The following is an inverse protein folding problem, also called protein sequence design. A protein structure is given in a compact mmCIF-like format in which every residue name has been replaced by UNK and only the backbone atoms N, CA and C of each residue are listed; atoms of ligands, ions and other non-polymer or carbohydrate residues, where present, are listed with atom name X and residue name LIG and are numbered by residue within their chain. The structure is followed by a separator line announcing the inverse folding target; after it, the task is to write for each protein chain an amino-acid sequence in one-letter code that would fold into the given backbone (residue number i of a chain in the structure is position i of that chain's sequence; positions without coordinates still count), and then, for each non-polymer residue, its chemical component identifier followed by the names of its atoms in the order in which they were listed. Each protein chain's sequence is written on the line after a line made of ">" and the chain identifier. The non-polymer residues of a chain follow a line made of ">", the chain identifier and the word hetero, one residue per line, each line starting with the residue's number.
data_IF_862403970614
#
_entry.id   IF_862403970614
#
_cell.length_a   1.000
_cell.length_b   1.000
_cell.length_c   1.000
_cell.angle_alpha   90.00
_cell.angle_beta   90.00
_cell.angle_gamma   90.00
#
_symmetry.space_group_name_H-M   'P 1'
#
loop_
_entity.id
_entity.type
_entity.pdbx_description
1 polymer ?
#
# COMPACT_ATOMS: atom_id res chain seq x y z
N UNK A 1 18.56 -11.47 -13.19
CA UNK A 1 16.99 -11.37 -12.52
C UNK A 1 16.69 -10.09 -11.90
N UNK A 2 16.02 -9.05 -12.50
CA UNK A 2 15.19 -7.58 -11.57
C UNK A 2 14.33 -7.75 -11.18
N UNK A 3 14.18 -6.89 -9.98
CA UNK A 3 13.03 -7.59 -9.12
C UNK A 3 12.44 -6.25 -8.03
N UNK A 4 11.47 -6.12 -8.13
CA UNK A 4 11.04 -5.29 -6.92
C UNK A 4 9.72 -6.12 -6.14
N UNK A 5 9.72 -5.09 -4.58
CA UNK A 5 8.90 -5.61 -3.80
C UNK A 5 7.56 -4.68 -3.36
N UNK A 6 6.53 -4.48 -3.38
CA UNK A 6 5.50 -3.36 -3.48
C UNK A 6 4.90 -4.34 -2.44
N UNK A 7 4.41 -3.75 -1.02
CA UNK A 7 3.70 -3.89 0.04
C UNK A 7 2.49 -2.88 0.68
N UNK A 8 1.71 -3.06 1.08
CA UNK A 8 0.81 -2.15 1.86
C UNK A 8 1.13 -1.59 2.89
N UNK A 9 0.89 -0.38 3.65
CA UNK A 9 1.86 -0.21 4.63
C UNK A 9 1.47 -0.90 6.18
N UNK A 10 0.71 -1.63 6.15
CA UNK A 10 0.50 -2.77 6.96
C UNK A 10 1.46 -4.01 7.11
N UNK A 11 2.13 -3.98 6.15
CA UNK A 11 3.87 -4.88 6.14
C UNK A 11 4.53 -4.27 6.50
N UNK A 12 5.33 -4.18 8.20
CA UNK A 12 6.36 -3.83 8.30
C UNK A 12 7.93 -4.09 7.96
N UNK A 13 8.30 -3.20 7.54
CA UNK A 13 9.78 -3.40 7.31
C UNK A 13 11.09 -3.24 7.86
N UNK A 14 11.84 -3.62 8.51
CA UNK A 14 12.98 -3.27 8.95
C UNK A 14 13.67 -2.07 8.19
N UNK A 15 14.43 -1.06 8.86
CA UNK A 15 14.63 0.38 8.45
C UNK A 15 15.59 0.14 7.34
N UNK A 16 16.15 -1.02 6.99
CA UNK A 16 17.52 -1.72 6.49
C UNK A 16 16.83 -2.09 5.03
N UNK A 17 15.26 -2.28 4.94
CA UNK A 17 15.05 -2.98 3.45
C UNK A 17 14.36 -1.60 3.01
N UNK A 18 13.48 -0.42 4.26
CA UNK A 18 12.73 0.32 4.09
C UNK A 18 13.64 1.57 3.52
N UNK A 19 14.63 1.61 3.32
CA UNK A 19 15.64 2.75 2.49
C UNK A 19 16.39 2.03 0.97
N UNK A 20 15.97 0.31 0.76
CA UNK A 20 16.65 -0.49 -0.50
C UNK A 20 15.33 0.72 -1.88
N UNK A 21 15.52 0.60 -2.69
CA UNK A 21 14.81 1.00 -3.56
C UNK A 21 14.10 -0.05 -4.33
N UNK A 22 13.89 -1.40 -3.91
CA UNK A 22 13.46 -2.76 -4.66
C UNK A 22 12.26 -2.71 -3.68
N UNK A 23 12.08 -1.70 -2.54
CA UNK A 23 11.42 -2.15 -1.82
C UNK A 23 10.29 -0.61 -1.92
N UNK A 24 9.08 -0.79 -1.95
CA UNK A 24 8.05 0.31 -1.96
C UNK A 24 6.72 -0.01 -0.98
N UNK A 25 6.49 0.70 -0.35
CA UNK A 25 4.97 0.61 0.68
C UNK A 25 4.20 1.47 -0.08
N UNK A 26 2.96 0.72 -0.12
CA UNK A 26 1.69 1.58 -0.59
C UNK A 26 0.79 1.94 0.41
N UNK A 27 0.88 3.00 1.04
CA UNK A 27 -0.06 3.41 1.86
C UNK A 27 -1.51 3.61 2.35
N UNK A 28 -2.11 2.88 3.51
CA UNK A 28 -3.30 2.94 3.46
C UNK A 28 -4.08 4.38 4.18
N UNK A 29 -4.95 4.99 4.00
CA UNK A 29 -5.80 5.57 4.73
C UNK A 29 -6.17 5.35 6.18
N UNK A 30 -5.99 6.52 6.99
CA UNK A 30 -6.65 6.39 8.21
C UNK A 30 -7.64 7.74 8.14
N UNK A 31 -8.80 7.37 8.95
CA UNK A 31 -10.04 8.48 9.13
C UNK A 31 -10.34 8.49 10.61
N UNK A 32 -9.96 9.79 11.27
CA UNK A 32 -10.43 10.09 12.67
C UNK A 32 -11.47 11.50 12.50
N UNK A 33 -12.74 10.86 12.89
CA UNK A 33 -13.51 12.42 12.64
C UNK A 33 -13.44 13.18 11.51
N UNK A 34 -13.68 12.91 10.29
CA UNK A 34 -12.96 13.47 9.01
C UNK A 34 -12.01 13.70 8.33
N UNK A 35 -11.22 13.87 9.43
CA UNK A 35 -9.62 13.71 8.84
C UNK A 35 -9.02 12.63 8.63
N UNK A 36 -8.43 12.74 6.78
CA UNK A 36 -7.80 11.53 6.72
C UNK A 36 -6.13 11.63 7.06
N UNK A 37 -5.62 10.50 7.49
CA UNK A 37 -4.21 10.61 7.54
C UNK A 37 -3.71 9.10 6.72
N UNK A 38 -2.72 9.73 5.71
CA UNK A 38 -2.08 8.53 5.04
C UNK A 38 -0.64 7.89 5.64
N UNK A 39 -0.85 6.81 6.15
CA UNK A 39 0.36 6.11 6.94
C UNK A 39 1.13 5.35 5.82
N UNK A 40 1.77 6.77 5.92
CA UNK A 40 3.56 6.90 5.20
C UNK A 40 4.62 7.19 6.45
N UNK A 41 5.60 7.75 5.64
CA UNK A 41 6.60 7.79 6.49
C UNK A 41 6.62 9.48 7.57
N UNK A 42 5.46 10.38 6.96
CA UNK A 42 5.17 11.38 7.72
C UNK A 42 4.37 11.26 8.80
N UNK A 43 3.50 9.36 9.31
CA UNK A 43 2.43 9.31 10.42
C UNK A 43 3.18 9.30 11.43
N UNK A 44 2.84 9.93 12.23
CA UNK A 44 3.13 10.25 13.75
C UNK A 44 1.85 9.29 14.42
N UNK A 45 2.49 7.99 15.39
CA UNK A 45 1.40 7.17 16.02
C UNK A 45 0.59 7.39 17.03
N UNK A 46 1.47 8.29 17.88
CA UNK A 46 1.35 8.84 19.14
C UNK A 46 0.20 9.67 18.49
N UNK A 47 0.57 10.79 18.07
CA UNK A 47 -0.49 11.96 17.63
C UNK A 47 -1.98 11.30 16.80
N UNK A 48 -1.88 10.29 16.10
CA UNK A 48 -3.38 9.90 15.86
C UNK A 48 -3.64 8.69 16.81
N UNK A 49 -3.44 8.31 18.03
CA UNK A 49 -3.67 7.31 19.00
C UNK A 49 -4.44 8.63 19.79
N UNK A 50 -3.65 9.97 20.23
CA UNK A 50 -4.48 10.87 20.63
C UNK A 50 -5.68 11.21 20.39
N UNK A 51 -5.91 11.30 18.95
CA UNK A 51 -7.19 11.51 17.97
C UNK A 51 -7.70 10.68 18.29
N UNK A 52 -7.70 9.40 17.94
CA UNK A 52 -8.66 8.12 18.35
C UNK A 52 -9.27 8.39 20.02
N UNK A 53 -8.19 8.72 20.70
CA UNK A 53 -8.85 8.21 21.76
C UNK A 53 -9.91 9.49 22.49
N UNK A 54 -9.51 10.92 21.92
CA UNK A 54 -10.55 11.81 22.14
C UNK A 54 -11.74 11.81 21.31
N UNK A 55 -12.09 11.30 20.34
CA UNK A 55 -12.73 10.41 19.45
C UNK A 55 -14.51 9.93 20.11
N UNK A 56 -15.23 9.98 19.52
CA UNK A 56 -16.60 9.78 20.20
C UNK A 56 -16.78 8.19 18.96
N UNK A 57 -16.09 8.71 17.92
CA UNK A 57 -16.51 7.63 16.76
C UNK A 57 -15.18 6.85 16.71
N UNK A 58 -15.45 5.76 15.95
CA UNK A 58 -14.38 4.79 15.72
C UNK A 58 -13.68 5.17 14.84
N UNK A 59 -12.46 5.27 14.76
CA UNK A 59 -11.70 5.32 13.27
C UNK A 59 -12.20 4.36 11.96
N UNK A 60 -11.41 5.10 11.00
CA UNK A 60 -11.58 4.08 9.99
C UNK A 60 -10.36 3.88 9.37
N UNK A 61 -9.99 2.46 8.27
CA UNK A 61 -9.07 3.05 7.30
C UNK A 61 -10.09 2.51 6.11
N UNK A 62 -8.70 2.98 4.77
CA UNK A 62 -9.05 2.51 3.41
C UNK A 62 -7.81 1.94 3.07
N UNK A 63 -8.08 0.79 2.15
CA UNK A 63 -7.11 0.04 1.38
C UNK A 63 -6.67 1.41 0.17
N UNK A 64 -5.06 1.02 -0.17
CA UNK A 64 -4.56 2.19 -1.27
C UNK A 64 -5.45 1.89 -2.87
N UNK A 65 -5.61 3.05 -3.12
CA UNK A 65 -6.32 3.08 -4.47
C UNK A 65 -5.49 2.31 -6.04
N UNK A 66 -6.52 1.60 -6.69
CA UNK A 66 -5.78 0.89 -8.03
C UNK A 66 -4.38 1.77 -8.22
N UNK A 67 -5.02 3.21 -8.82
CA UNK A 67 -3.69 3.80 -9.32
C UNK A 67 -2.67 3.92 -8.53
N UNK A 68 -2.93 3.91 -7.10
CA UNK A 68 -1.39 4.19 -6.13
C UNK A 68 -0.62 2.60 -6.29
N UNK A 69 -1.26 1.44 -6.53
CA UNK A 69 -0.46 0.17 -7.19
C UNK A 69 0.15 0.59 -8.08
N UNK A 70 -0.41 0.86 -9.61
CA UNK A 70 -0.39 0.86 -10.61
C UNK A 70 1.14 2.09 -10.68
N UNK A 71 0.86 3.69 -9.84
CA UNK A 71 1.90 3.74 -10.33
C UNK A 71 3.50 3.27 -9.65
N UNK A 72 3.14 2.38 -8.21
CA UNK A 72 4.28 1.39 -7.46
C UNK A 72 4.85 0.42 -8.45
N UNK A 73 4.27 -0.25 -9.55
CA UNK A 73 4.14 -1.26 -10.36
C UNK A 73 4.89 -0.50 -11.79
N UNK A 74 5.39 0.76 -11.99
CA UNK A 74 6.24 1.20 -12.99
C UNK A 74 7.66 1.28 -11.93
N UNK A 75 7.90 0.71 -12.81
CA UNK A 75 9.81 0.36 -12.14
C UNK A 75 10.54 -0.54 -13.56
N UNK A 76 11.65 -0.22 -13.71
CA UNK A 76 12.63 -1.14 -14.67
C UNK A 76 12.88 -2.30 -14.80
N UNK A 77 11.97 -3.38 -13.37
CA UNK A 77 12.09 -4.23 -12.88
C UNK A 77 11.79 -5.26 -13.60
N UNK A 78 11.63 -6.58 -13.69
CA UNK A 78 11.26 -7.08 -14.90
C UNK A 78 9.99 -7.86 -14.38
N UNK A 79 10.35 -8.16 -12.46
CA UNK A 79 9.03 -8.67 -11.80
C UNK A 79 8.93 -7.72 -10.49
N UNK A 80 7.67 -8.27 -10.35
CA UNK A 80 7.14 -7.08 -9.18
C UNK A 80 5.83 -8.13 -7.92
N UNK A 81 6.60 -8.38 -6.91
CA UNK A 81 6.16 -8.95 -5.81
C UNK A 81 4.80 -8.35 -5.10
N UNK A 82 3.82 -8.87 -4.68
CA UNK A 82 2.81 -7.96 -4.41
C UNK A 82 2.47 -8.40 -3.16
N UNK A 83 2.82 -7.42 -2.21
CA UNK A 83 2.29 -8.23 -0.80
C UNK A 83 1.29 -7.39 -0.06
N UNK A 84 -0.13 -8.07 0.16
CA UNK A 84 -1.35 -7.33 0.32
C UNK A 84 -1.69 -7.51 2.09
N UNK A 85 -2.92 -6.76 2.54
CA UNK A 85 -3.30 -7.29 3.33
C UNK A 85 -4.51 -8.57 2.91
N UNK A 86 -4.96 -9.65 3.86
CA UNK A 86 -5.99 -10.71 3.22
C UNK A 86 -6.77 -10.27 2.73
N UNK A 87 -7.43 -10.54 1.39
CA UNK A 87 -8.94 -10.06 0.73
C UNK A 87 -9.72 -10.20 1.47
N UNK A 88 -9.62 -11.31 2.99
CA UNK A 88 -10.76 -11.77 3.45
C UNK A 88 -11.08 -10.12 4.79
N UNK A 89 -9.96 -9.66 5.19
CA UNK A 89 -9.66 -8.39 5.76
C UNK A 89 -10.04 -6.90 5.46
N UNK A 90 -9.17 -6.99 3.77
CA UNK A 90 -9.01 -5.57 3.31
C UNK A 90 -9.37 -5.60 1.89
N UNK A 91 -9.51 -4.39 1.49
CA UNK A 91 -9.75 -4.26 -0.42
C UNK A 91 -8.40 -3.99 -0.72
N UNK A 92 -7.02 -4.02 -0.44
CA UNK A 92 -6.19 -3.98 -0.80
C UNK A 92 -5.70 -4.97 -1.79
N UNK A 93 -5.93 -6.35 -1.72
CA UNK A 93 -5.81 -7.23 -2.51
C UNK A 93 -6.26 -7.09 -4.12
N UNK A 94 -7.71 -6.57 -3.75
CA UNK A 94 -8.36 -5.96 -5.12
C UNK A 94 -8.08 -5.21 -5.69
N UNK A 95 -7.53 -4.09 -4.74
CA UNK A 95 -7.09 -2.53 -5.67
C UNK A 95 -5.59 -3.13 -5.97
N UNK A 96 -4.53 -4.14 -5.61
CA UNK A 96 -3.51 -4.25 -6.30
C UNK A 96 -3.47 -5.27 -7.45
N UNK A 97 -5.01 -5.92 -7.10
CA UNK A 97 -5.13 -6.89 -8.65
C UNK A 97 -5.91 -5.82 -10.08
N UNK A 98 -6.28 -4.82 -9.74
CA UNK A 98 -6.95 -3.79 -10.61
C UNK A 98 -5.87 -2.90 -11.14
N UNK A 99 -4.90 -2.14 -10.14
CA UNK A 99 -3.95 -1.78 -10.16
C UNK A 99 -2.94 -2.63 -11.43
N UNK A 100 -2.85 -4.00 -11.31
CA UNK A 100 -2.01 -4.56 -12.26
C UNK A 100 -2.77 -4.69 -13.69
N UNK A 101 -4.57 -4.73 -13.45
CA UNK A 101 -5.31 -4.72 -15.04
C UNK A 101 -4.66 -3.16 -15.22
N UNK A 102 -4.56 -2.51 -15.00
CA UNK A 102 -4.54 -1.04 -15.18
C UNK A 102 -3.21 -0.66 -15.88
N UNK A 103 -2.27 -0.90 -15.14
CA UNK A 103 -0.61 -0.84 -15.59
C UNK A 103 -0.84 -2.27 -16.89
N UNK A 104 -1.07 -3.31 -17.08
CA UNK A 104 -1.16 -4.19 -18.39
C UNK A 104 -2.13 -3.19 -19.64
N UNK A 105 -3.18 -2.48 -19.35
CA UNK A 105 -3.65 -1.84 -20.59
C UNK A 105 -2.86 -1.01 -20.80
N UNK A 106 -2.19 -0.03 -19.96
CA UNK A 106 -1.52 1.40 -20.53
C UNK A 106 -0.40 1.12 -20.71
N UNK A 107 0.70 0.12 -20.60
CA UNK A 107 1.77 0.01 -20.33
C UNK A 107 2.67 -1.78 -21.16
N UNK A 108 1.52 -2.41 -21.03
CA UNK A 108 1.50 -3.77 -21.81
C UNK A 108 2.25 -4.48 -20.14
N UNK A 109 2.23 -5.86 -21.18
CA UNK A 109 2.38 -6.95 -20.00
C UNK A 109 4.11 -6.74 -19.42
N UNK A 110 3.79 -7.06 -18.00
CA UNK A 110 4.62 -7.13 -16.80
C UNK A 110 4.34 -8.39 -15.68
N UNK A 111 5.40 -9.00 -15.67
CA UNK A 111 5.97 -9.82 -13.96
C UNK A 111 5.02 -9.79 -12.94
N UNK A 112 3.49 -9.04 -12.79
CA UNK A 112 3.37 -9.14 -11.57
C UNK A 112 2.47 -10.28 -10.83
N UNK A 113 3.16 -10.09 -9.58
CA UNK A 113 2.71 -11.65 -9.10
C UNK A 113 2.31 -10.78 -7.69
N UNK A 114 0.59 -11.22 -7.73
CA UNK A 114 0.07 -10.55 -6.49
C UNK A 114 -0.32 -11.75 -5.22
N UNK A 115 0.44 -11.29 -4.69
CA UNK A 115 0.53 -12.28 -2.86
C UNK A 115 -0.77 -12.33 -1.52
N UNK A 116 -2.02 -13.05 -2.20
CA UNK A 116 -3.17 -12.22 -0.86
C UNK A 116 -2.34 -13.30 0.29
#
# INVERSE_FOLDING_TARGET
>A
MSYKIVADSCCEFPLTLANDPRYESVALGLEVEGEVIIDDETFNQKEFLAKVAASPKCPKSYCPSPENFKEAYRTEAENVFVFTLSSKLSGSYNSAELGKKMYEEEYGKKNIFVCD
#
